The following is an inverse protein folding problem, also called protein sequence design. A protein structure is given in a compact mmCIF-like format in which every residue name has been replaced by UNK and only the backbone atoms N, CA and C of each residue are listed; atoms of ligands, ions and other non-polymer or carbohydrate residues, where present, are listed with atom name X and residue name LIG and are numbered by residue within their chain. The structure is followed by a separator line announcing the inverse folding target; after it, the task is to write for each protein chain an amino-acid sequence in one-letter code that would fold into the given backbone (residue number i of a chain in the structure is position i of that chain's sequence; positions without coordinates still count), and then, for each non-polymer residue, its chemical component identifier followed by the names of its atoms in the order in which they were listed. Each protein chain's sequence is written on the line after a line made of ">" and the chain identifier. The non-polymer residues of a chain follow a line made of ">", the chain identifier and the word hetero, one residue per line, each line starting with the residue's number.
data_IF_791469798056
#
_entry.id   IF_791469798056
#
_cell.length_a   1.000
_cell.length_b   1.000
_cell.length_c   1.000
_cell.angle_alpha   90.00
_cell.angle_beta   90.00
_cell.angle_gamma   90.00
#
_symmetry.space_group_name_H-M   'P 1'
#
loop_
_entity.id
_entity.type
_entity.pdbx_description
1 polymer ?
#
# COMPACT_ATOMS: atom_id res chain seq x y z
N UNK A 1 7.50 -12.44 23.39
CA UNK A 1 7.08 -10.81 23.37
C UNK A 1 6.49 -11.24 21.57
N UNK A 2 7.41 -11.27 20.99
CA UNK A 2 7.83 -11.33 19.31
C UNK A 2 6.23 -12.40 18.67
N UNK A 3 5.75 -13.56 19.43
CA UNK A 3 5.15 -14.59 18.33
C UNK A 3 3.79 -13.56 18.63
N UNK A 4 3.44 -12.93 19.96
CA UNK A 4 2.01 -12.38 20.28
C UNK A 4 1.72 -11.33 18.95
N UNK A 5 2.88 -10.58 19.12
CA UNK A 5 2.70 -9.83 18.08
C UNK A 5 2.81 -10.34 16.87
N UNK A 6 2.95 -10.99 16.21
CA UNK A 6 2.98 -11.79 14.95
C UNK A 6 1.80 -12.38 14.60
N UNK A 7 1.39 -12.86 15.70
CA UNK A 7 -0.35 -13.12 15.66
C UNK A 7 -1.28 -12.36 15.69
N UNK A 8 -0.66 -11.30 16.42
CA UNK A 8 -1.67 -10.07 16.62
C UNK A 8 -1.73 -9.40 14.97
N UNK A 9 -0.70 -9.14 13.88
CA UNK A 9 -0.56 -8.93 13.16
C UNK A 9 -1.23 -9.25 11.90
N UNK A 10 -1.31 -10.91 11.95
CA UNK A 10 -1.80 -11.71 10.98
C UNK A 10 -3.67 -11.58 11.30
N UNK A 11 -3.88 -11.80 12.60
CA UNK A 11 -5.42 -11.44 12.81
C UNK A 11 -5.83 -10.13 12.33
N UNK A 12 -4.99 -8.72 12.25
CA UNK A 12 -5.60 -8.01 11.92
C UNK A 12 -5.68 -7.79 10.22
N UNK A 13 -4.74 -8.28 9.93
CA UNK A 13 -4.42 -8.70 8.39
C UNK A 13 -5.63 -9.17 7.97
N UNK A 14 -5.90 -10.76 8.08
CA UNK A 14 -7.09 -11.09 7.87
C UNK A 14 -8.15 -10.79 7.62
N UNK A 15 -8.65 -9.99 8.39
CA UNK A 15 -9.34 -8.96 9.26
C UNK A 15 -9.69 -7.85 8.06
N UNK A 16 -8.71 -7.45 7.61
CA UNK A 16 -8.84 -6.13 6.53
C UNK A 16 -8.36 -6.61 5.55
N UNK A 17 -7.99 -7.85 4.73
CA UNK A 17 -8.30 -8.86 3.58
C UNK A 17 -9.98 -8.90 3.23
N UNK A 18 -10.51 -9.24 4.02
CA UNK A 18 -11.99 -9.73 3.98
C UNK A 18 -13.29 -8.32 4.27
N UNK A 19 -12.38 -7.27 4.77
CA UNK A 19 -13.37 -6.24 5.19
C UNK A 19 -13.33 -5.36 3.62
N UNK A 20 -14.85 -5.03 3.33
CA UNK A 20 -15.49 -4.47 2.44
C UNK A 20 -14.92 -3.08 1.86
N UNK A 21 -14.58 -2.97 0.67
CA UNK A 21 -14.19 -1.77 0.28
C UNK A 21 -15.06 -0.43 0.39
N UNK A 22 -14.81 0.66 1.41
CA UNK A 22 -15.37 1.81 1.50
C UNK A 22 -14.84 3.26 1.02
N UNK A 23 -15.39 3.87 0.42
CA UNK A 23 -15.25 5.30 -0.03
C UNK A 23 -15.94 6.21 0.51
N UNK A 24 -15.70 6.71 1.95
CA UNK A 24 -17.10 7.44 2.73
C UNK A 24 -18.45 6.53 2.62
N UNK A 25 -19.66 6.75 1.86
CA UNK A 25 -20.86 5.99 1.93
C UNK A 25 -21.27 5.52 1.29
N UNK A 26 -20.12 5.06 0.25
CA UNK A 26 -20.46 4.11 -0.84
C UNK A 26 -19.45 3.08 -0.39
N UNK A 27 -19.88 1.65 -0.37
CA UNK A 27 -19.41 0.93 -0.29
C UNK A 27 -19.72 -0.44 -1.27
N UNK A 28 -18.26 -1.26 -1.55
CA UNK A 28 -18.59 -2.42 -2.40
C UNK A 28 -18.35 -3.45 -2.06
N UNK A 29 -18.58 -5.02 -2.53
CA UNK A 29 -18.15 -5.88 -2.54
C UNK A 29 -16.74 -6.66 -2.93
N UNK A 30 -16.02 -7.02 -1.99
CA UNK A 30 -14.64 -7.14 -2.40
C UNK A 30 -14.16 -7.97 -3.73
N UNK A 31 -13.61 -7.89 -4.09
CA UNK A 31 -13.57 -9.06 -5.32
C UNK A 31 -12.43 -9.80 -4.87
N UNK A 32 -12.13 -11.32 -5.54
CA UNK A 32 -10.98 -12.19 -5.45
C UNK A 32 -9.61 -11.05 -5.68
N UNK A 33 -9.67 -10.40 -7.29
CA UNK A 33 -8.63 -9.49 -7.36
C UNK A 33 -8.09 -8.51 -6.10
N UNK A 34 -8.82 -8.14 -5.32
CA UNK A 34 -8.19 -6.98 -3.85
C UNK A 34 -7.89 -7.93 -3.07
N UNK A 35 -8.86 -8.90 -2.63
CA UNK A 35 -8.37 -9.83 -1.89
C UNK A 35 -6.96 -10.61 -2.07
N UNK A 36 -6.63 -10.50 -2.97
CA UNK A 36 -5.41 -10.86 -3.41
C UNK A 36 -4.22 -9.78 -3.58
N UNK A 37 -5.02 -8.36 -3.94
CA UNK A 37 -4.03 -7.25 -3.59
C UNK A 37 -3.67 -6.65 -2.43
N UNK A 38 -4.82 -6.79 -1.67
CA UNK A 38 -4.12 -6.87 -0.02
C UNK A 38 -3.48 -7.73 0.78
N UNK A 39 -2.96 -9.33 -0.36
CA UNK A 39 -2.39 -10.07 0.62
C UNK A 39 -1.09 -10.13 0.43
N UNK A 40 -0.73 -9.33 -0.79
CA UNK A 40 0.21 -8.80 -1.69
C UNK A 40 0.95 -7.53 -0.48
N UNK A 41 0.20 -7.11 -0.63
CA UNK A 41 0.41 -5.57 0.78
C UNK A 41 0.98 -6.40 2.29
N UNK A 42 0.10 -7.23 2.28
CA UNK A 42 0.09 -7.45 3.91
C UNK A 42 1.44 -8.32 4.35
N UNK A 43 2.23 -9.24 2.93
CA UNK A 43 3.52 -9.53 2.90
C UNK A 43 4.69 -8.58 2.84
N UNK A 44 4.59 -7.29 2.22
CA UNK A 44 4.96 -6.28 1.97
C UNK A 44 6.12 -5.94 3.30
N UNK A 45 5.46 -6.05 4.39
CA UNK A 45 5.64 -5.40 6.12
C UNK A 45 6.63 -6.63 6.51
N UNK A 46 6.24 -7.31 6.45
CA UNK A 46 7.30 -8.77 7.46
C UNK A 46 8.68 -9.37 5.90
N UNK A 47 8.05 -8.45 4.80
CA UNK A 47 9.27 -8.30 3.93
C UNK A 47 10.36 -7.43 3.90
N UNK A 48 9.91 -6.05 4.29
CA UNK A 48 10.47 -4.69 4.91
C UNK A 48 11.44 -5.34 6.36
N UNK A 49 10.49 -6.04 7.12
CA UNK A 49 11.25 -6.46 8.21
C UNK A 49 12.71 -7.06 8.15
N UNK A 50 12.33 -8.55 7.18
CA UNK A 50 13.49 -9.50 7.10
C UNK A 50 14.46 -8.69 6.46
N UNK A 51 14.46 -8.31 5.52
CA UNK A 51 15.39 -7.03 4.83
C UNK A 51 16.20 -6.10 5.63
N UNK A 52 15.47 -5.72 6.33
CA UNK A 52 15.97 -5.13 7.70
C UNK A 52 16.86 -5.91 8.46
N UNK A 53 16.35 -7.15 9.30
CA UNK A 53 17.23 -7.88 10.48
C UNK A 53 18.56 -8.54 9.45
N UNK A 54 18.14 -9.12 8.14
CA UNK A 54 18.62 -10.26 7.27
C UNK A 54 20.27 -9.64 7.13
N UNK A 55 20.38 -7.77 6.42
CA UNK A 55 21.63 -6.82 6.16
C UNK A 55 21.76 -6.36 6.87
N UNK A 56 21.63 -7.16 8.44
CA UNK A 56 21.78 -5.76 9.11
C UNK A 56 23.61 -5.30 8.98
N UNK A 57 24.37 -6.16 8.74
CA UNK A 57 25.93 -5.98 8.35
C UNK A 57 26.10 -4.80 7.27
N UNK A 58 25.13 -5.20 6.46
CA UNK A 58 25.43 -4.77 5.28
C UNK A 58 24.46 -3.28 4.32
N UNK A 59 25.30 -2.54 4.88
CA UNK A 59 24.04 -1.10 4.49
C UNK A 59 23.98 -0.67 3.60
N UNK A 60 24.47 -0.80 2.61
CA UNK A 60 24.22 -0.83 0.94
C UNK A 60 23.11 -1.85 0.67
N UNK A 61 23.50 -3.03 0.64
CA UNK A 61 22.54 -3.87 0.63
C UNK A 61 20.98 -3.53 1.03
N UNK A 62 21.15 -3.17 2.49
CA UNK A 62 19.61 -3.54 3.13
C UNK A 62 19.52 -1.90 2.82
N UNK A 63 19.72 -0.90 2.09
CA UNK A 63 18.76 0.25 1.66
C UNK A 63 18.87 -0.16 0.48
N UNK A 64 19.38 -1.05 -0.79
CA UNK A 64 18.76 -1.01 -1.57
C UNK A 64 17.58 -1.67 -1.83
N UNK A 65 17.47 -3.01 -1.19
CA UNK A 65 16.57 -3.96 -1.23
C UNK A 65 15.52 -3.62 -0.17
N UNK A 66 15.56 -2.50 1.00
CA UNK A 66 14.83 -1.19 1.37
C UNK A 66 13.80 -0.38 0.16
N UNK A 67 14.65 -0.19 -0.86
CA UNK A 67 13.82 0.88 -1.67
C UNK A 67 12.98 -0.27 -2.43
N UNK A 68 13.54 -1.35 -3.16
CA UNK A 68 12.89 -2.36 -3.93
C UNK A 68 11.53 -2.54 -3.24
N UNK A 69 11.46 -2.58 -1.92
CA UNK A 69 10.34 -3.18 -1.16
C UNK A 69 9.10 -1.85 -1.09
N UNK A 70 9.76 -0.74 -0.87
CA UNK A 70 8.94 0.65 -0.95
C UNK A 70 8.45 0.85 -2.26
N UNK A 71 9.37 0.38 -3.33
CA UNK A 71 8.66 0.89 -4.76
C UNK A 71 7.83 -0.38 -5.18
N UNK A 72 7.74 -1.45 -4.77
CA UNK A 72 6.83 -2.86 -4.85
C UNK A 72 5.47 -2.40 -3.77
N UNK A 73 5.69 -1.58 -2.79
CA UNK A 73 3.97 -1.79 -2.13
C UNK A 73 3.60 -0.18 -2.66
N UNK A 74 4.25 0.55 -3.32
CA UNK A 74 4.10 2.13 -4.18
C UNK A 74 2.84 1.38 -4.88
N UNK A 75 4.06 0.23 -6.12
CA UNK A 75 3.05 -0.61 -7.18
C UNK A 75 1.46 -0.86 -6.62
N UNK A 76 1.92 -1.83 -5.66
CA UNK A 76 0.62 -2.50 -4.84
C UNK A 76 -0.59 -1.36 -4.38
N UNK A 77 -0.38 -0.84 -4.20
CA UNK A 77 -0.93 0.37 -3.34
C UNK A 77 -1.97 1.27 -4.43
N UNK A 78 -1.16 1.37 -5.35
CA UNK A 78 -1.81 2.28 -6.82
C UNK A 78 -2.55 1.60 -7.40
N UNK A 79 -2.53 -0.10 -8.15
CA UNK A 79 -2.91 -0.91 -7.89
C UNK A 79 -4.55 -1.31 -7.30
N UNK A 80 -4.46 -1.19 -5.76
CA UNK A 80 -5.65 -1.41 -5.30
C UNK A 80 -6.58 0.24 -5.10
N UNK A 81 -5.77 0.84 -4.77
CA UNK A 81 -6.41 2.42 -5.25
C UNK A 81 -7.04 1.88 -6.63
N UNK A 82 -6.57 1.70 -7.61
CA UNK A 82 -7.29 1.83 -9.22
C UNK A 82 -8.09 0.93 -9.13
N UNK A 83 -8.40 -0.64 -8.59
CA UNK A 83 -9.00 -1.47 -9.00
C UNK A 83 -10.32 -0.92 -7.93
N UNK A 84 -10.22 -0.56 -6.66
CA UNK A 84 -10.63 -0.16 -6.19
C UNK A 84 -12.01 1.03 -6.61
N UNK A 85 -11.26 1.91 -7.17
CA UNK A 85 -12.40 2.94 -8.44
C UNK A 85 -13.31 2.68 -9.06
N UNK A 86 -12.65 1.22 -10.33
CA UNK A 86 -13.25 0.57 -11.08
C UNK A 86 -14.54 -0.04 -10.63
N UNK A 87 -14.02 -0.58 -9.24
CA UNK A 87 -15.23 -1.29 -8.50
C UNK A 87 -16.42 -0.36 -8.10
N UNK A 88 -16.15 0.71 -7.56
CA UNK A 88 -16.68 1.54 -7.18
C UNK A 88 -17.63 2.88 -8.11
N UNK A 89 -16.77 2.86 -9.15
CA UNK A 89 -17.74 3.66 -9.76
C UNK A 89 -18.72 3.04 -10.74
N UNK A 90 -18.80 1.07 -11.19
CA UNK A 90 -19.50 0.47 -11.58
C UNK A 90 -20.87 0.45 -10.63
N UNK A 91 -20.48 0.98 -9.57
CA UNK A 91 -21.71 0.30 -7.99
C UNK A 91 -22.62 1.78 -7.85
N UNK A 92 -21.79 2.99 -8.36
CA UNK A 92 -22.58 4.15 -8.06
C UNK A 92 -23.70 4.25 -9.29
N UNK A 93 -24.66 5.17 -8.66
CA UNK A 93 -25.90 5.15 -9.39
C UNK A 93 -25.23 6.34 -10.41
N UNK A 94 -25.87 6.73 -11.24
CA UNK A 94 -25.34 7.94 -12.17
C UNK A 94 -25.87 9.40 -11.46
N UNK A 95 -26.59 9.41 -10.70
CA UNK A 95 -27.08 10.73 -10.08
C UNK A 95 -26.52 11.02 -9.20
N UNK A 96 -25.05 10.04 -8.19
CA UNK A 96 -24.64 10.25 -7.11
C UNK A 96 -23.08 10.67 -7.92
N UNK A 97 -22.79 10.42 -8.90
CA UNK A 97 -21.63 10.24 -9.83
C UNK A 97 -20.80 11.46 -9.72
N UNK A 98 -21.55 12.64 -9.30
CA UNK A 98 -20.63 14.24 -9.81
C UNK A 98 -19.92 14.34 -7.96
N UNK A 99 -21.25 14.19 -7.08
CA UNK A 99 -20.61 14.10 -5.65
C UNK A 99 -19.62 12.87 -4.92
N UNK A 100 -20.04 11.45 -5.87
CA UNK A 100 -18.26 10.45 -6.10
C UNK A 100 -17.15 10.73 -6.74
N UNK A 101 -17.47 11.76 -7.72
CA UNK A 101 -15.92 11.98 -8.46
C UNK A 101 -15.11 13.02 -7.39
N UNK A 102 -16.24 13.82 -6.85
CA UNK A 102 -15.38 15.17 -5.67
C UNK A 102 -14.27 14.35 -4.97
N UNK A 103 -15.34 13.66 -4.06
CA UNK A 103 -14.54 13.09 -2.84
C UNK A 103 -13.93 11.77 -3.66
N UNK A 104 -13.61 11.42 -4.92
CA UNK A 104 -12.74 10.17 -5.45
C UNK A 104 -11.35 11.30 -5.38
N UNK A 105 -11.71 12.29 -6.34
CA UNK A 105 -10.40 13.52 -6.58
C UNK A 105 -9.76 14.03 -5.43
N UNK A 106 -10.54 14.30 -4.14
CA UNK A 106 -10.25 14.59 -3.16
C UNK A 106 -9.67 13.19 -2.22
N UNK A 107 -9.42 11.93 -2.12
CA UNK A 107 -9.18 10.90 -2.19
C UNK A 107 -8.13 10.53 -2.65
N UNK A 108 -7.72 10.40 -4.26
CA UNK A 108 -6.55 10.52 -4.93
C UNK A 108 -5.77 11.43 -4.92
N UNK A 109 -6.06 13.10 -4.58
CA UNK A 109 -5.09 13.80 -3.99
C UNK A 109 -4.08 13.76 -2.71
N UNK A 110 -5.24 12.92 -2.16
CA UNK A 110 -4.65 12.87 -0.81
C UNK A 110 -3.59 11.19 -0.70
N UNK A 111 -3.97 10.39 -1.74
CA UNK A 111 -3.02 9.45 -2.43
C UNK A 111 -1.87 9.65 -2.85
N UNK A 112 -2.00 11.03 -4.21
CA UNK A 112 -0.63 11.52 -4.40
C UNK A 112 0.26 12.24 -3.75
N UNK A 113 -0.13 13.00 -2.82
CA UNK A 113 0.41 13.43 -2.13
C UNK A 113 1.49 12.37 -0.99
N UNK A 114 0.67 11.32 -0.54
CA UNK A 114 1.60 9.94 0.24
C UNK A 114 2.42 8.87 -1.10
N UNK A 115 2.32 9.37 -2.15
CA UNK A 115 3.11 8.77 -3.21
C UNK A 115 4.33 9.90 -3.27
N UNK A 116 4.05 10.92 -3.97
CA UNK A 116 5.26 11.94 -3.21
C UNK A 116 6.44 11.93 -2.35
N UNK A 117 5.62 11.57 -0.96
CA UNK A 117 6.08 11.89 -0.12
C UNK A 117 7.41 10.04 -0.14
N UNK A 118 6.55 9.18 -0.18
CA UNK A 118 7.38 7.79 -0.49
C UNK A 118 8.59 7.59 -1.16
N UNK A 119 8.20 8.36 -2.96
CA UNK A 119 8.90 8.89 -3.96
C UNK A 119 10.46 9.32 -3.72
N UNK A 120 10.30 10.84 -2.73
CA UNK A 120 10.59 11.50 -1.98
C UNK A 120 12.28 10.86 -0.94
N UNK A 121 11.71 9.87 -0.33
CA UNK A 121 11.94 8.95 0.35
C UNK A 121 13.14 7.69 -0.63
N UNK A 122 12.56 7.66 -1.46
CA UNK A 122 13.55 6.70 -2.21
C UNK A 122 14.35 7.39 -2.93
N UNK A 123 14.10 8.86 -3.35
CA UNK A 123 15.25 9.33 -4.39
C UNK A 123 16.14 9.80 -3.07
N UNK A 124 15.84 10.25 -2.10
CA UNK A 124 17.36 10.75 -0.79
C UNK A 124 17.99 9.21 -0.56
N UNK A 125 17.31 7.86 -0.29
CA UNK A 125 18.01 6.85 0.13
C UNK A 125 19.21 6.71 -1.26
N UNK A 126 18.58 6.84 -2.80
CA UNK A 126 19.84 6.08 -3.94
C UNK A 126 20.99 7.49 -3.63
N UNK A 127 20.36 8.73 -3.24
CA UNK A 127 21.59 9.62 -3.27
C UNK A 127 22.45 9.49 -2.42
N UNK A 128 21.95 8.62 -0.97
CA UNK A 128 22.83 8.13 -0.35
C UNK A 128 23.45 6.83 -0.27
N UNK A 129 23.13 6.13 -1.05
CA UNK A 129 24.06 4.92 -1.96
C UNK A 129 25.31 5.79 -3.04
N UNK A 130 24.83 6.41 -3.71
CA UNK A 130 25.97 6.88 -4.69
C UNK A 130 27.08 8.26 -4.02
N UNK A 131 26.66 8.65 -2.65
CA UNK A 131 26.83 9.51 -2.31
C UNK A 131 28.03 9.06 -0.99
N UNK A 132 27.85 7.02 -1.25
CA UNK A 132 29.03 6.69 -0.11
C UNK A 132 29.77 5.70 -0.96
N UNK A 133 30.17 5.97 -2.30
CA UNK A 133 30.97 5.66 -3.20
C UNK A 133 31.70 6.59 -3.44
#
# INVERSE_FOLDING_TARGET
>A
MDIIVCIAYIFIGVRWIFKNIRLGTFSACTTWKIMGLKLFMLLMVPLALFVYVYFADNLTQRLFLGMVVIILGQIGDYLLFKETQRILINTVKYEMTEEFNKKLAHEKFKFQIRMMGLSVIVFMGILSCFLSE
#
